data_IF_574222904067
#
_entry.id   IF_574222904067
#
_cell.length_a   1.000
_cell.length_b   1.000
_cell.length_c   1.000
_cell.angle_alpha   90.00
_cell.angle_beta   90.00
_cell.angle_gamma   90.00
#
_symmetry.space_group_name_H-M   'P 1'
#
loop_
_entity.id
_entity.type
_entity.pdbx_description
1 polymer ?
#
# COMPACT_ATOMS: atom_id res chain seq x y z
N UNK A 1 -6.07 -10.40 11.39
CA UNK A 1 -4.83 -10.44 10.82
C UNK A 1 -4.17 -10.99 9.93
N UNK A 2 -4.93 -12.20 9.51
CA UNK A 2 -4.01 -12.90 8.33
C UNK A 2 -3.82 -11.68 6.59
N UNK A 3 -5.07 -10.81 7.11
CA UNK A 3 -4.68 -9.90 5.48
C UNK A 3 -4.02 -9.10 5.85
N UNK A 4 -3.58 -8.91 6.63
CA UNK A 4 -2.33 -7.37 7.06
C UNK A 4 -0.87 -8.14 6.76
N UNK A 5 -0.66 -9.78 7.36
CA UNK A 5 0.22 -10.37 7.60
C UNK A 5 0.66 -10.30 6.16
N UNK A 6 -0.40 -10.86 5.07
CA UNK A 6 -0.03 -11.29 3.64
C UNK A 6 0.63 -9.59 2.73
N UNK A 7 0.25 -8.56 3.13
CA UNK A 7 0.48 -7.74 2.46
C UNK A 7 2.00 -7.03 3.45
N UNK A 8 2.37 -7.10 4.84
CA UNK A 8 2.94 -6.26 5.55
C UNK A 8 3.52 -7.40 6.44
N UNK A 9 4.51 -8.34 6.28
CA UNK A 9 4.49 -9.22 7.16
C UNK A 9 4.84 -9.13 8.78
N UNK A 10 5.60 -7.98 8.65
CA UNK A 10 6.04 -7.46 10.09
C UNK A 10 5.79 -6.22 10.28
N UNK A 11 4.57 -6.35 9.85
CA UNK A 11 3.58 -5.34 10.91
C UNK A 11 3.61 -5.44 12.18
N UNK A 12 4.01 -4.37 13.40
CA UNK A 12 3.91 -3.89 14.29
C UNK A 12 2.01 -3.83 15.09
N UNK A 13 1.54 -4.59 15.91
CA UNK A 13 0.07 -4.24 16.11
C UNK A 13 0.70 -3.87 17.10
N UNK A 14 -0.59 -2.02 16.78
CA UNK A 14 -0.64 -1.37 18.30
C UNK A 14 -2.05 -1.26 18.64
N UNK A 15 -2.46 -1.22 19.71
CA UNK A 15 -3.74 -1.23 20.51
C UNK A 15 -4.74 0.12 19.62
N UNK A 16 -5.83 -0.40 18.92
CA UNK A 16 -6.67 0.79 18.74
C UNK A 16 -7.92 0.43 19.34
N UNK A 17 -8.69 1.31 19.63
CA UNK A 17 -10.42 0.77 20.37
C UNK A 17 -11.10 0.29 19.22
N UNK A 18 -11.29 0.42 18.26
CA UNK A 18 -12.29 0.27 17.33
C UNK A 18 -11.53 -0.80 15.73
N UNK A 19 -10.27 -0.41 15.38
CA UNK A 19 -9.65 -1.27 14.56
C UNK A 19 -8.70 -2.04 14.86
N UNK A 20 -8.03 -2.97 13.78
CA UNK A 20 -6.66 -3.53 13.80
C UNK A 20 -5.82 -2.54 13.08
N UNK A 21 -5.09 -2.39 13.82
CA UNK A 21 -3.75 -1.80 12.63
C UNK A 21 -2.35 -2.06 13.51
N UNK A 22 -1.47 -1.69 12.67
CA UNK A 22 -0.35 -1.39 13.17
C UNK A 22 1.07 -0.63 12.29
N UNK A 23 2.02 -0.57 12.45
CA UNK A 23 2.89 0.08 11.30
C UNK A 23 3.82 -0.82 10.99
N UNK A 24 4.83 -0.13 9.83
CA UNK A 24 5.89 -1.13 9.49
C UNK A 24 6.67 0.05 8.30
N UNK A 25 8.29 -0.12 8.78
CA UNK A 25 8.88 0.75 7.79
C UNK A 25 9.02 -0.23 6.62
N UNK A 26 8.79 -1.73 6.35
CA UNK A 26 9.17 -2.36 5.04
C UNK A 26 8.02 -2.66 4.40
N UNK A 27 8.38 -1.70 2.97
CA UNK A 27 7.33 -1.92 1.83
C UNK A 27 7.70 -2.87 0.85
N UNK A 28 8.54 -3.87 1.25
CA UNK A 28 9.35 -5.10 0.44
C UNK A 28 7.93 -5.92 -0.34
N UNK A 29 7.59 -6.51 0.36
CA UNK A 29 6.41 -7.32 0.47
C UNK A 29 5.17 -6.81 -0.47
N UNK A 30 4.48 -5.67 -0.33
CA UNK A 30 3.61 -4.80 -0.64
C UNK A 30 4.47 -4.34 -2.69
N UNK A 31 5.32 -3.62 -2.46
CA UNK A 31 6.36 -4.07 -3.98
C UNK A 31 6.62 -5.14 -4.50
N UNK A 32 7.00 -6.20 -4.41
CA UNK A 32 6.86 -7.69 -4.72
C UNK A 32 5.70 -7.91 -5.45
N UNK A 33 4.29 -7.65 -4.17
CA UNK A 33 2.83 -8.51 -4.89
C UNK A 33 2.82 -7.01 -6.45
N UNK A 34 2.92 -5.91 -5.95
CA UNK A 34 2.53 -5.01 -7.06
C UNK A 34 3.11 -5.53 -8.64
N UNK A 35 4.34 -5.59 -8.23
CA UNK A 35 5.17 -6.20 -9.64
C UNK A 35 4.65 -7.41 -10.01
N UNK A 36 4.42 -8.50 -9.26
CA UNK A 36 4.13 -10.19 -9.42
C UNK A 36 3.29 -9.94 -10.29
N UNK A 37 2.01 -8.85 -9.69
CA UNK A 37 0.17 -9.23 -10.17
C UNK A 37 0.54 -8.21 -11.54
N UNK A 38 1.65 -7.60 -11.72
CA UNK A 38 1.23 -6.63 -12.82
C UNK A 38 0.30 -5.44 -12.87
N UNK A 39 0.33 -4.59 -11.73
CA UNK A 39 -0.38 -3.76 -11.42
C UNK A 39 0.51 -2.41 -10.98
N UNK A 40 1.94 -2.41 -11.60
CA UNK A 40 2.69 -1.66 -10.79
C UNK A 40 1.87 -0.08 -11.49
N UNK A 41 1.21 -0.12 -12.75
CA UNK A 41 0.60 1.82 -13.26
C UNK A 41 -0.66 1.95 -12.46
N UNK A 42 -1.30 0.98 -12.19
CA UNK A 42 -2.42 1.07 -11.15
C UNK A 42 -2.00 1.62 -9.79
N UNK A 43 -0.87 1.27 -8.91
CA UNK A 43 -0.59 0.86 -8.01
C UNK A 43 -0.28 2.75 -7.93
N UNK A 44 0.95 3.06 -8.86
CA UNK A 44 1.54 4.25 -8.91
C UNK A 44 0.06 5.22 -8.96
N UNK A 45 -1.01 5.43 -9.90
CA UNK A 45 -1.88 5.97 -9.92
C UNK A 45 -2.78 6.31 -8.68
N UNK A 46 -2.68 5.28 -8.29
CA UNK A 46 -3.56 5.51 -6.58
C UNK A 46 -2.55 5.95 -5.69
N UNK A 47 -1.29 5.66 -5.84
CA UNK A 47 -0.78 6.59 -4.93
C UNK A 47 -0.36 7.91 -4.96
N UNK A 48 -0.07 8.07 -6.38
CA UNK A 48 -0.02 9.62 -6.93
C UNK A 48 -1.23 10.91 -6.51
N UNK A 49 -2.48 9.84 -6.68
CA UNK A 49 -3.75 10.60 -6.62
C UNK A 49 -4.12 10.63 -5.14
N UNK A 50 -3.75 9.36 -4.19
CA UNK A 50 -3.79 9.97 -2.28
C UNK A 50 -2.67 10.85 -1.94
N UNK A 51 -1.91 11.40 -2.77
CA UNK A 51 -0.71 12.40 -2.16
C UNK A 51 -1.63 13.54 -1.13
N UNK A 52 -1.22 13.66 0.14
CA UNK A 52 -1.61 15.18 0.88
C UNK A 52 -0.23 15.45 1.10
N UNK A 53 0.46 16.43 0.81
CA UNK A 53 2.30 16.98 1.57
C UNK A 53 2.73 15.66 1.44
N UNK A 54 3.34 15.10 2.75
CA UNK A 54 5.06 14.37 2.70
C UNK A 54 4.18 13.02 3.06
N UNK A 55 2.45 12.42 3.03
CA UNK A 55 1.74 11.58 3.32
C UNK A 55 1.34 10.84 1.84
N UNK A 56 0.92 9.97 1.27
CA UNK A 56 0.09 8.73 0.53
C UNK A 56 -1.25 7.91 1.13
N UNK A 57 -2.01 8.19 0.99
CA UNK A 57 -3.02 7.19 1.37
C UNK A 57 -3.78 6.30 0.48
N UNK A 58 -3.93 5.18 0.14
CA UNK A 58 -4.89 4.29 -0.30
C UNK A 58 -5.50 3.39 0.36
N UNK A 59 -6.38 2.96 -0.18
CA UNK A 59 -7.46 1.82 0.63
C UNK A 59 -7.38 0.69 -0.35
N UNK A 60 -7.20 -0.41 0.45
CA UNK A 60 -7.23 -1.60 -0.51
C UNK A 60 -8.30 -2.84 -0.05
N UNK A 61 -8.80 -3.94 -0.93
CA UNK A 61 -9.74 -4.61 -0.72
C UNK A 61 -9.08 -5.57 0.22
N UNK A 62 -9.97 -5.54 1.89
CA UNK A 62 -9.35 -6.47 2.62
C UNK A 62 -9.37 -8.27 2.41
N UNK A 63 -10.29 -8.56 1.68
CA UNK A 63 -10.51 -9.73 1.00
C UNK A 63 -9.55 -10.47 0.15
N UNK A 64 -9.59 -9.24 -0.77
CA UNK A 64 -8.39 -9.63 -1.92
C UNK A 64 -7.09 -9.69 -0.65
N UNK A 65 -6.54 -8.88 0.08
CA UNK A 65 -5.78 -9.25 0.94
C UNK A 65 -5.47 -10.19 1.24
N UNK A 66 -6.53 -10.83 1.98
CA UNK A 66 -6.97 -12.18 2.89
C UNK A 66 -6.37 -13.37 2.30
N UNK A 67 -6.50 -13.10 1.03
CA UNK A 67 -5.64 -14.41 0.11
C UNK A 67 -4.44 -14.03 -0.62
N UNK A 68 -3.67 -12.67 -0.35
CA UNK A 68 -2.55 -12.29 -1.12
C UNK A 68 -2.37 -11.46 -2.28
N UNK A 69 -3.82 -10.63 -2.36
CA UNK A 69 -3.74 -10.35 -3.36
C UNK A 69 -4.21 -8.61 -3.25
N UNK A 70 -3.22 -8.03 -4.42
CA UNK A 70 -3.12 -6.16 -4.10
C UNK A 70 -4.44 -5.80 -4.61
N UNK A 71 -5.45 -4.73 -4.22
CA UNK A 71 -6.85 -4.44 -4.83
C UNK A 71 -6.97 -3.43 -4.59
N UNK A 72 -6.96 -1.92 -4.99
CA UNK A 72 -7.18 -1.04 -5.54
C UNK A 72 -8.78 -0.33 -5.42
N UNK A 73 -9.38 -1.61 -5.62
CA UNK A 73 -11.24 -1.25 -6.10
C UNK A 73 -11.60 -1.84 -4.23
N UNK A 74 -11.52 -0.82 -3.59
CA UNK A 74 -11.63 -0.72 -1.95
C UNK A 74 -13.33 -0.50 -2.03
N UNK A 75 -14.25 -0.84 -1.78
CA UNK A 75 -15.87 -1.20 -1.51
C UNK A 75 -15.94 -2.73 -0.96
N UNK A 76 -14.87 -3.45 0.39
CA UNK A 76 -15.34 -4.40 0.49
C UNK A 76 -16.67 -4.70 1.41
N UNK A 77 -17.62 -5.25 1.39
CA UNK A 77 -18.53 -5.64 2.06
C UNK A 77 -18.00 -6.11 3.41
N UNK A 78 -16.93 -6.22 4.00
CA UNK A 78 -15.96 -6.34 5.17
C UNK A 78 -15.15 -5.54 5.63
N UNK A 79 -15.37 -4.24 5.29
CA UNK A 79 -14.52 -3.07 4.90
C UNK A 79 -13.12 -2.94 4.33
N UNK A 80 -12.37 -1.83 4.20
CA UNK A 80 -11.06 -1.62 3.41
C UNK A 80 -9.98 -2.07 4.69
N UNK A 81 -8.46 -2.17 3.86
CA UNK A 81 -7.42 -1.31 4.64
C UNK A 81 -7.27 -0.37 4.23
N UNK A 82 -7.18 0.85 4.80
CA UNK A 82 -6.72 1.77 4.87
C UNK A 82 -5.00 1.41 4.60
N UNK A 83 -4.07 2.36 4.11
CA UNK A 83 -2.90 2.07 4.28
C UNK A 83 -2.55 3.56 4.02
N UNK A 84 -1.91 3.76 4.91
CA UNK A 84 -0.84 5.43 4.67
C UNK A 84 0.49 5.28 4.78
N UNK A 85 1.71 6.01 4.12
CA UNK A 85 2.70 6.42 3.60
C UNK A 85 3.15 7.32 4.05
N UNK A 86 3.95 7.74 4.97
CA UNK A 86 4.80 8.60 5.09
C UNK A 86 5.82 8.96 4.50
N UNK A 87 6.67 9.59 4.45
CA UNK A 87 8.17 10.07 3.88
C UNK A 87 8.73 11.47 3.74
N UNK A 88 9.88 11.99 4.13
CA UNK A 88 10.46 12.73 3.51
C UNK A 88 10.36 13.11 2.47
N UNK A 89 10.90 12.08 1.64
CA UNK A 89 10.82 12.24 0.55
C UNK A 89 9.99 11.12 -0.20
N UNK A 90 8.42 11.31 -0.33
CA UNK A 90 7.19 11.06 -0.85
C UNK A 90 7.37 10.59 -2.05
N UNK A 91 7.99 10.98 -3.15
CA UNK A 91 8.42 10.63 -4.31
C UNK A 91 8.95 9.37 -4.86
N UNK A 92 10.35 9.71 -4.22
CA UNK A 92 11.07 7.91 -3.78
C UNK A 92 10.49 6.98 -3.49
N UNK A 93 9.78 7.07 -2.17
CA UNK A 93 8.77 6.24 -1.47
C UNK A 93 7.71 5.33 -2.69
N UNK A 94 7.05 6.68 -3.15
CA UNK A 94 6.37 6.16 -4.58
C UNK A 94 7.23 5.15 -5.54
N UNK A 95 8.21 5.68 -6.22
CA UNK A 95 9.30 4.90 -6.93
C UNK A 95 9.49 4.25 -6.80
N UNK A 96 9.95 3.58 -5.32
CA UNK A 96 10.14 2.33 -4.56
C UNK A 96 9.08 1.82 -4.91
N UNK A 97 7.75 1.71 -4.58
CA UNK A 97 6.38 0.87 -4.33
C UNK A 97 6.17 0.83 -5.87
N UNK A 98 6.14 1.86 -6.58
CA UNK A 98 5.88 0.91 -7.79
C UNK A 98 6.54 2.02 -8.90
N UNK A 99 7.69 1.85 -9.32
CA UNK A 99 8.47 2.39 -10.39
C UNK A 99 7.93 3.70 -11.06
N UNK A 100 8.45 3.95 -11.90
CA UNK A 100 8.34 5.41 -13.24
C UNK A 100 8.79 4.40 -14.07
N UNK A 101 7.56 4.67 -15.30
CA UNK A 101 7.91 4.37 -16.50
C UNK A 101 8.54 5.29 -17.45
N UNK A 102 8.01 6.28 -16.91
CA UNK A 102 9.02 7.54 -17.54
C UNK A 102 10.04 7.82 -17.04
N UNK A 103 11.14 7.77 -18.26
CA UNK A 103 12.34 8.18 -17.96
C UNK A 103 12.54 9.17 -17.71
N UNK A 104 13.80 9.34 -16.31
CA UNK A 104 14.41 10.31 -15.20
C UNK A 104 13.80 11.58 -17.05
N UNK A 105 14.11 12.53 -16.77
CA UNK A 105 14.02 13.73 -17.85
C UNK A 105 15.14 13.83 -17.17
N UNK A 106 16.43 14.39 -17.96
CA UNK A 106 17.81 14.73 -17.36
C UNK A 106 17.73 16.12 -18.02
#
# INVERSE_FOLDING_TARGET
>A
MRALRNLFPDLRIEPMEHRIGGTTENLDRLRELIRNQRIRDTARRQLVAGRRENRTTVSLSKQAAFVGVVNFAASSPLGDIAVEIESDDLEAAIDYIAESTVAPKT
#
